data_IF_589993777399
#
_entry.id   IF_589993777399
#
_cell.length_a   1.000
_cell.length_b   1.000
_cell.length_c   1.000
_cell.angle_alpha   90.00
_cell.angle_beta   90.00
_cell.angle_gamma   90.00
#
_symmetry.space_group_name_H-M   'P 1'
#
loop_
_entity.id
_entity.type
_entity.pdbx_description
1 polymer ?
#
# COMPACT_ATOMS: atom_id res chain seq x y z
N UNK A 1 2.48 -1.53 19.07
CA UNK A 1 2.53 -1.59 18.01
C UNK A 1 2.44 -0.21 17.83
N UNK A 2 3.28 0.87 17.31
CA UNK A 2 3.01 1.89 16.87
C UNK A 2 1.67 2.44 15.70
N UNK A 3 0.70 2.55 16.35
CA UNK A 3 -0.45 3.17 15.60
C UNK A 3 -0.23 4.58 14.71
N UNK A 4 0.01 4.95 13.46
CA UNK A 4 -0.36 6.13 13.37
C UNK A 4 -1.33 6.62 13.05
N UNK A 5 -1.64 8.18 12.43
CA UNK A 5 -2.65 8.64 12.15
C UNK A 5 -3.14 9.82 11.64
N UNK A 6 -3.47 9.81 10.64
CA UNK A 6 -3.65 11.27 9.50
C UNK A 6 -5.21 11.68 9.67
N UNK A 7 -5.53 12.48 10.27
CA UNK A 7 -7.02 13.40 10.38
C UNK A 7 -7.64 12.10 11.20
N UNK A 8 -8.84 11.62 10.33
CA UNK A 8 -9.36 10.39 11.03
C UNK A 8 -8.99 9.20 10.68
N UNK A 9 -8.19 8.70 9.82
CA UNK A 9 -7.61 7.74 9.19
C UNK A 9 -6.65 7.05 10.25
N UNK A 10 -6.84 6.36 10.81
CA UNK A 10 -5.75 4.89 11.51
C UNK A 10 -4.95 4.12 10.75
N UNK A 11 -3.58 4.32 10.70
CA UNK A 11 -2.58 3.47 9.84
C UNK A 11 -2.31 2.83 11.04
N UNK A 12 -2.10 1.05 10.48
CA UNK A 12 -1.25 0.41 10.84
C UNK A 12 -0.26 -0.18 9.82
N UNK A 13 1.16 -0.72 10.31
CA UNK A 13 2.27 -1.25 9.39
C UNK A 13 2.57 -2.83 9.83
N UNK A 14 2.03 -3.65 9.16
CA UNK A 14 2.26 -4.95 9.79
C UNK A 14 3.51 -5.75 9.11
N UNK A 15 4.60 -6.67 9.18
CA UNK A 15 5.25 -7.18 8.42
C UNK A 15 4.34 -9.06 7.97
N UNK A 16 4.05 -8.87 6.32
CA UNK A 16 3.42 -10.37 6.34
C UNK A 16 3.79 -11.45 6.49
N UNK A 17 2.86 -12.51 6.38
CA UNK A 17 1.91 -12.83 6.22
C UNK A 17 0.68 -11.68 7.20
N UNK A 18 -0.33 -11.43 6.53
CA UNK A 18 -1.45 -11.01 7.60
C UNK A 18 -2.57 -11.09 7.42
N UNK A 19 -3.60 -11.28 8.21
CA UNK A 19 -4.83 -12.13 8.04
C UNK A 19 -5.72 -10.48 7.26
N UNK A 20 -6.31 -10.38 6.19
CA UNK A 20 -6.62 -9.24 5.74
C UNK A 20 -8.29 -9.45 5.72
N UNK A 21 -9.19 -10.45 6.41
CA UNK A 21 -10.80 -11.12 6.45
C UNK A 21 -11.08 -9.70 6.80
N UNK A 22 -11.14 -8.87 7.49
CA UNK A 22 -11.52 -7.40 8.35
C UNK A 22 -11.38 -6.20 7.42
N UNK A 23 -10.73 -6.73 6.19
CA UNK A 23 -9.99 -5.47 4.86
C UNK A 23 -11.39 -5.52 4.19
N UNK A 24 -12.01 -4.52 3.99
CA UNK A 24 -12.95 -4.44 2.77
C UNK A 24 -12.19 -4.17 1.46
N UNK A 25 -11.12 -3.39 1.56
CA UNK A 25 -10.29 -3.49 -0.38
C UNK A 25 -9.22 -3.47 -0.06
N UNK A 26 -8.30 -4.00 -0.72
CA UNK A 26 -6.79 -4.61 -0.53
C UNK A 26 -6.45 -4.47 -2.55
N UNK A 27 -5.01 -3.58 -2.05
CA UNK A 27 -4.31 -3.43 -3.20
C UNK A 27 -3.14 -4.20 -2.98
N UNK A 28 -3.14 -4.71 -4.15
CA UNK A 28 -2.17 -6.33 -4.54
C UNK A 28 -1.67 -6.48 -5.56
N UNK A 29 -0.28 -6.86 -5.91
CA UNK A 29 0.03 -7.41 -7.02
C UNK A 29 -1.00 -8.36 -7.64
N UNK A 30 -0.72 -8.34 -8.73
CA UNK A 30 -1.80 -9.38 -9.96
C UNK A 30 -0.89 -10.73 -9.89
N UNK A 31 0.31 -10.66 -10.00
CA UNK A 31 1.39 -12.09 -9.98
C UNK A 31 2.51 -11.63 -9.23
N UNK A 32 2.80 -12.73 -8.52
CA UNK A 32 4.25 -12.36 -7.61
C UNK A 32 5.11 -13.79 -8.77
N UNK A 33 5.48 -12.90 -9.86
CA UNK A 33 6.76 -14.25 -10.57
C UNK A 33 7.84 -14.40 -9.94
N UNK A 34 8.74 -15.46 -9.99
CA UNK A 34 10.09 -15.46 -9.85
C UNK A 34 10.84 -15.47 -10.68
N UNK A 35 11.59 -14.53 -11.10
CA UNK A 35 12.38 -13.98 -12.51
C UNK A 35 13.52 -15.41 -12.40
N UNK A 36 13.31 -16.31 -11.32
CA UNK A 36 14.12 -17.50 -11.74
C UNK A 36 13.52 -18.69 -12.26
N UNK A 37 12.92 -19.35 -13.36
CA UNK A 37 13.18 -20.63 -13.66
C UNK A 37 11.64 -21.35 -13.47
N UNK A 38 11.23 -21.21 -12.25
CA UNK A 38 10.14 -22.08 -11.89
C UNK A 38 8.49 -21.11 -12.03
N UNK A 39 7.93 -21.63 -12.99
CA UNK A 39 6.79 -20.61 -13.52
C UNK A 39 5.37 -21.35 -11.97
N UNK A 40 5.92 -20.63 -10.90
CA UNK A 40 4.35 -20.62 -9.90
C UNK A 40 4.28 -19.13 -9.44
N UNK A 41 3.31 -18.10 -9.85
CA UNK A 41 2.35 -17.60 -10.14
C UNK A 41 1.96 -17.40 -8.49
N UNK A 42 2.67 -16.64 -7.70
CA UNK A 42 2.40 -16.82 -6.04
C UNK A 42 1.48 -15.27 -6.17
N UNK A 43 0.10 -15.38 -6.09
CA UNK A 43 -0.98 -14.52 -5.38
C UNK A 43 -0.85 -14.20 -4.30
N UNK A 44 -1.13 -12.91 -3.61
CA UNK A 44 -0.89 -13.09 -2.30
C UNK A 44 -2.54 -13.43 -1.90
N UNK A 45 -2.87 -13.82 -0.93
CA UNK A 45 -3.73 -14.56 -0.20
C UNK A 45 -4.60 -13.24 0.20
N UNK A 46 -5.63 -12.89 -0.68
CA UNK A 46 -6.90 -12.19 0.22
C UNK A 46 -8.29 -13.09 0.51
N UNK A 47 -8.39 -12.30 1.56
CA UNK A 47 -10.20 -12.28 1.81
C UNK A 47 -11.18 -11.62 1.28
N UNK A 48 -10.31 -10.65 1.01
CA UNK A 48 -11.33 -9.29 0.83
C UNK A 48 -12.09 -9.42 -0.39
N UNK A 49 -13.23 -9.37 -0.44
CA UNK A 49 -14.28 -9.28 -1.83
C UNK A 49 -13.43 -8.08 -2.79
N UNK A 50 -13.37 -6.67 -2.41
CA UNK A 50 -12.96 -5.64 -3.60
C UNK A 50 -11.49 -5.88 -3.18
N UNK A 51 -10.71 -6.22 -4.61
CA UNK A 51 -9.49 -6.64 -5.26
C UNK A 51 -9.10 -5.45 -6.31
N UNK A 52 -8.47 -4.13 -6.14
CA UNK A 52 -7.48 -3.40 -6.59
C UNK A 52 -5.92 -3.88 -7.21
N UNK A 53 -5.35 -3.37 -8.02
CA UNK A 53 -4.09 -4.12 -8.27
C UNK A 53 -3.08 -3.01 -8.36
N UNK A 54 -2.13 -3.46 -8.16
CA UNK A 54 -0.97 -2.93 -8.55
C UNK A 54 -0.35 -2.31 -9.83
N UNK A 55 0.00 -1.66 -10.55
CA UNK A 55 0.04 -1.52 -11.69
C UNK A 55 1.75 -2.60 -11.97
N UNK A 56 1.59 -2.58 -13.01
CA UNK A 56 3.35 -3.13 -13.33
C UNK A 56 4.29 -2.38 -13.67
N UNK A 57 5.35 -2.48 -12.42
CA UNK A 57 6.26 -1.97 -12.02
C UNK A 57 7.49 -2.59 -12.24
N UNK A 58 8.46 -2.04 -12.98
CA UNK A 58 10.05 -2.70 -12.78
C UNK A 58 10.72 -1.67 -12.01
N UNK A 59 12.17 -1.79 -11.75
CA UNK A 59 13.17 -1.01 -11.38
C UNK A 59 13.60 0.19 -12.94
N UNK A 60 13.55 -0.39 -14.16
CA UNK A 60 13.31 0.57 -15.30
C UNK A 60 12.07 1.41 -15.51
N UNK A 61 11.21 1.21 -14.38
CA UNK A 61 10.09 2.16 -14.97
C UNK A 61 10.34 3.59 -14.72
N UNK A 62 10.00 4.66 -15.54
CA UNK A 62 10.55 5.99 -14.95
C UNK A 62 9.60 6.89 -14.21
N UNK A 63 8.40 5.95 -14.44
CA UNK A 63 7.61 7.12 -13.96
C UNK A 63 6.83 5.95 -12.57
N UNK A 64 7.47 5.05 -11.85
CA UNK A 64 7.08 3.90 -10.56
C UNK A 64 6.87 5.05 -9.38
N UNK A 65 6.96 5.94 -9.14
CA UNK A 65 6.86 7.01 -7.94
C UNK A 65 5.28 7.54 -7.94
N UNK A 66 5.12 7.95 -8.80
CA UNK A 66 4.11 8.89 -9.65
C UNK A 66 2.49 7.53 -10.18
N UNK A 67 2.91 6.60 -10.24
CA UNK A 67 2.10 5.43 -10.54
C UNK A 67 2.05 4.65 -9.05
N UNK A 68 2.88 4.38 -8.26
CA UNK A 68 2.49 4.44 -6.90
C UNK A 68 1.55 5.31 -6.28
N UNK A 69 1.67 6.20 -6.07
CA UNK A 69 0.79 7.33 -5.62
C UNK A 69 -0.44 7.81 -6.37
N UNK A 70 -0.50 7.62 -7.83
CA UNK A 70 -2.02 7.38 -8.09
C UNK A 70 -2.50 6.15 -7.97
N UNK A 71 -2.33 5.06 -8.19
CA UNK A 71 -2.53 3.75 -7.95
C UNK A 71 -3.59 4.32 -6.34
N UNK A 72 -2.13 4.16 -5.47
CA UNK A 72 -3.16 4.97 -3.44
C UNK A 72 -3.97 5.41 -3.25
N UNK A 73 -4.34 6.71 -4.35
CA UNK A 73 -4.72 7.31 -4.36
C UNK A 73 -6.45 7.03 -4.69
N UNK A 74 -6.01 6.30 -5.98
CA UNK A 74 -7.77 5.43 -7.11
C UNK A 74 -7.87 4.75 -5.66
N UNK A 75 -7.49 3.96 -5.03
CA UNK A 75 -7.57 2.86 -4.29
C UNK A 75 -8.76 3.37 -3.36
N UNK A 76 -8.32 4.54 -2.72
CA UNK A 76 -9.02 5.79 -1.63
C UNK A 76 -9.83 6.00 -2.27
N UNK A 77 -10.13 6.77 -3.30
CA UNK A 77 -11.26 7.64 -3.95
C UNK A 77 -11.85 6.17 -4.47
N UNK A 78 -11.92 5.10 -4.68
CA UNK A 78 -12.48 3.84 -4.84
C UNK A 78 -13.27 3.34 -3.22
N UNK A 79 -12.69 3.29 -2.40
CA UNK A 79 -13.25 3.52 -1.27
C UNK A 79 -14.29 4.02 -1.15
N UNK A 80 -13.80 5.25 -1.10
CA UNK A 80 -14.76 6.25 -0.52
C UNK A 80 -16.12 6.20 -1.38
N UNK A 81 -16.34 6.23 -2.84
CA UNK A 81 -17.14 5.95 -4.00
C UNK A 81 -17.89 4.58 -3.37
N UNK A 82 -17.26 3.73 -2.78
CA UNK A 82 -17.90 2.22 -2.52
C UNK A 82 -18.61 2.31 -0.74
N UNK A 83 -18.33 3.60 -0.33
CA UNK A 83 -18.84 3.65 1.47
C UNK A 83 -17.65 2.27 2.16
N UNK A 84 -16.95 2.38 1.67
CA UNK A 84 -15.82 1.21 2.33
C UNK A 84 -14.86 2.16 3.21
N UNK A 85 -14.47 1.55 4.68
CA UNK A 85 -14.13 2.18 6.10
C UNK A 85 -12.75 1.72 6.10
N UNK A 86 -12.70 0.67 5.19
CA UNK A 86 -10.83 -0.11 5.50
C UNK A 86 -9.85 -0.40 4.32
N UNK A 87 -9.18 0.03 4.20
CA UNK A 87 -8.01 -0.54 2.82
C UNK A 87 -6.60 -1.48 3.38
N UNK A 88 -6.33 -2.32 2.80
CA UNK A 88 -5.34 -2.13 2.76
C UNK A 88 -4.30 -2.88 1.65
N UNK A 89 -2.91 -2.18 1.64
CA UNK A 89 -1.97 -2.39 0.72
C UNK A 89 -0.76 -3.29 0.73
N UNK A 90 -0.96 -4.10 0.03
CA UNK A 90 0.17 -5.37 -0.02
C UNK A 90 1.15 -5.14 -0.65
N UNK A 91 2.28 -4.67 -0.18
CA UNK A 91 3.47 -4.63 -0.86
C UNK A 91 4.88 -5.27 -1.69
N UNK A 92 4.62 -7.01 -1.69
CA UNK A 92 5.03 -7.84 -1.86
C UNK A 92 6.02 -8.03 -3.65
N UNK A 93 4.76 -7.80 -4.26
CA UNK A 93 4.67 -7.87 -5.26
C UNK A 93 5.68 -6.17 -5.77
N UNK A 94 5.85 -5.20 -5.53
CA UNK A 94 6.44 -4.02 -5.14
C UNK A 94 7.75 -4.79 -5.07
N UNK A 95 7.92 -5.10 -4.36
CA UNK A 95 9.31 -5.61 -3.65
C UNK A 95 10.30 -6.12 -5.00
N UNK A 96 9.57 -7.86 -4.83
CA UNK A 96 10.02 -8.61 -6.12
C UNK A 96 10.02 -7.80 -7.12
N UNK A 97 9.47 -6.67 -7.77
CA UNK A 97 9.73 -5.83 -8.67
C UNK A 97 11.26 -4.57 -8.84
N UNK A 98 11.63 -5.34 -7.41
CA UNK A 98 12.57 -4.33 -6.95
C UNK A 98 12.54 -2.54 -6.65
N UNK A 99 10.98 -2.52 -7.01
CA UNK A 99 11.20 -0.96 -6.34
C UNK A 99 11.37 -0.66 -4.95
N UNK A 100 12.51 0.26 -5.06
CA UNK A 100 12.92 0.84 -3.92
C UNK A 100 11.95 0.81 -2.62
N UNK A 101 12.37 0.43 -1.50
CA UNK A 101 11.00 0.71 -0.28
C UNK A 101 10.69 1.89 0.04
N UNK A 102 11.86 2.95 0.11
CA UNK A 102 11.60 4.27 0.33
C UNK A 102 10.60 4.93 -0.38
N UNK A 103 11.05 4.52 -2.05
CA UNK A 103 9.35 5.02 -2.39
C UNK A 103 8.20 4.63 -2.86
N UNK A 104 7.85 3.20 -2.38
CA UNK A 104 6.83 2.76 -2.13
C UNK A 104 6.35 3.62 -0.52
N UNK A 105 7.27 3.56 0.11
CA UNK A 105 6.61 3.87 1.82
C UNK A 105 6.07 5.67 1.40
N UNK A 106 7.04 6.62 1.20
CA UNK A 106 6.44 8.03 0.63
C UNK A 106 5.44 8.40 -0.54
N UNK A 107 5.80 7.52 -1.50
CA UNK A 107 4.45 7.24 -2.29
C UNK A 107 2.83 7.17 -1.40
N UNK A 108 2.84 6.16 -0.89
CA UNK A 108 1.67 5.21 -0.21
C UNK A 108 1.13 5.97 1.12
N UNK A 109 2.23 6.36 1.83
CA UNK A 109 2.00 7.62 2.94
C UNK A 109 1.82 9.08 1.89
N UNK A 110 2.28 9.40 1.49
CA UNK A 110 1.90 10.86 0.79
C UNK A 110 0.02 10.86 0.88
N UNK A 111 -0.18 9.50 -0.36
CA UNK A 111 -1.30 9.33 -0.88
C UNK A 111 -2.24 9.36 0.07
N UNK A 112 -2.25 8.72 1.16
CA UNK A 112 -2.97 8.42 2.59
C UNK A 112 -3.02 9.97 3.39
N UNK A 113 -1.60 10.73 3.58
CA UNK A 113 -1.94 11.94 4.20
C UNK A 113 -2.70 12.99 3.24
N UNK A 114 -2.77 13.18 1.93
CA UNK A 114 -3.48 14.12 1.52
C UNK A 114 -4.81 13.43 1.62
N UNK A 115 -5.26 12.25 1.27
CA UNK A 115 -6.86 11.93 0.77
C UNK A 115 -7.51 12.14 2.78
N UNK A 116 -6.63 12.39 3.91
CA UNK A 116 -6.90 12.81 5.01
C UNK A 116 -7.15 13.69 5.62
N UNK A 117 -6.58 14.75 4.64
CA UNK A 117 -7.26 16.04 4.90
C UNK A 117 -8.70 17.01 4.32
N UNK A 118 -9.53 15.91 3.50
CA UNK A 118 -10.79 15.90 3.17
C UNK A 118 -11.31 14.96 4.48
N UNK A 119 -12.73 15.47 4.36
CA UNK A 119 -13.70 14.23 4.67
C UNK A 119 -13.65 12.80 4.17
N UNK A 120 -13.18 11.54 4.87
CA UNK A 120 -12.91 10.55 4.63
C UNK A 120 -13.59 9.60 5.20
N UNK A 121 -14.44 8.35 4.28
CA UNK A 121 -15.20 7.49 4.89
C UNK A 121 -14.31 6.26 5.48
N UNK A 122 -13.36 6.10 4.77
CA UNK A 122 -11.71 5.77 5.28
C UNK A 122 -11.06 5.86 6.78
N UNK A 123 -11.59 5.13 7.23
CA UNK A 123 -10.85 5.00 8.81
C UNK A 123 -9.84 3.59 9.38
N UNK A 124 -9.59 3.22 8.11
CA UNK A 124 -8.12 2.39 8.80
C UNK A 124 -7.43 2.18 7.55
N UNK A 125 -6.45 2.01 7.74
CA UNK A 125 -5.24 1.48 6.57
C UNK A 125 -4.61 0.77 7.25
N UNK A 126 -4.57 -0.62 6.64
CA UNK A 126 -3.50 -1.44 7.00
C UNK A 126 -2.49 -1.29 5.83
N UNK A 127 -1.51 -1.23 5.96
CA UNK A 127 -0.11 -1.50 5.12
C UNK A 127 0.57 -3.27 5.75
N UNK A 128 0.49 -4.00 4.49
CA UNK A 128 1.65 -5.02 4.51
C UNK A 128 2.66 -5.19 4.31
N UNK A 129 3.78 -4.60 4.51
CA UNK A 129 5.30 -4.71 4.44
C UNK A 129 5.54 -5.80 4.03
N UNK A 130 6.85 -6.24 2.73
CA UNK A 130 7.28 -7.59 2.48
C UNK A 130 8.46 -7.84 3.16
N UNK A 131 9.03 -6.47 3.93
CA UNK A 131 10.60 -6.48 4.65
C UNK A 131 10.36 -6.08 5.79
N UNK A 132 11.60 -6.18 6.66
CA UNK A 132 11.89 -5.27 8.11
C UNK A 132 12.28 -4.11 7.38
N UNK A 133 12.61 -4.01 6.03
CA UNK A 133 13.41 -2.49 5.28
C UNK A 133 12.09 -1.84 4.87
N UNK A 134 11.03 -2.42 4.17
CA UNK A 134 9.99 -1.93 3.76
C UNK A 134 9.63 -1.22 4.94
N UNK A 135 9.35 -2.05 6.42
CA UNK A 135 8.48 -1.96 7.53
C UNK A 135 8.70 -0.06 8.41
N UNK A 136 10.42 -0.64 8.09
CA UNK A 136 11.13 1.02 8.61
C UNK A 136 11.45 1.97 8.03
N UNK A 137 10.95 1.76 6.23
CA UNK A 137 10.74 2.85 5.43
C UNK A 137 9.40 3.69 5.10
N UNK A 138 8.47 2.63 6.03
CA UNK A 138 6.66 3.11 6.50
C UNK A 138 6.95 3.66 7.55
N UNK A 139 7.57 3.32 8.39
CA UNK A 139 7.66 4.06 9.64
C UNK A 139 8.29 5.31 9.39
N UNK A 140 9.24 5.50 9.11
CA UNK A 140 10.00 6.69 8.80
C UNK A 140 9.23 7.65 8.31
N UNK A 141 8.47 7.55 6.62
CA UNK A 141 7.51 8.51 5.73
C UNK A 141 6.36 8.59 6.94
N UNK A 142 5.46 7.64 7.68
CA UNK A 142 4.39 7.93 8.27
C UNK A 142 4.89 9.36 9.58
N UNK A 143 5.89 9.02 10.53
CA UNK A 143 6.28 9.74 11.33
C UNK A 143 6.80 11.25 10.43
N UNK A 144 7.50 11.42 9.40
CA UNK A 144 8.14 12.54 8.61
C UNK A 144 7.20 12.97 7.20
N UNK A 145 5.83 13.07 7.75
CA UNK A 145 5.37 12.86 5.99
C UNK A 145 5.26 14.32 6.15
N UNK A 146 4.96 15.17 7.08
CA UNK A 146 4.90 16.81 6.94
C UNK A 146 6.46 17.21 6.16
N UNK A 147 7.25 16.56 6.31
CA UNK A 147 8.41 17.17 5.17
C UNK A 147 8.82 16.34 4.21
N UNK A 148 7.95 15.25 4.11
CA UNK A 148 8.24 14.47 2.69
C UNK A 148 6.80 15.26 1.82
N UNK A 149 5.55 16.06 2.19
CA UNK A 149 4.24 15.93 1.88
C UNK A 149 4.51 17.77 2.20
N UNK A 150 5.26 18.68 1.26
CA UNK A 150 5.24 19.70 1.45
C UNK A 150 4.13 20.83 0.58
#
# INVERSE_FOLDING_TARGET
MNAWSFGSIRIGVHLGPYDDSKIELTVKSRAIGSTQGLGFAIQEASSSENIEFWPELTIASDNRREAIYESSKKALEIAERRNISSVGFYTLGLEVSRVPSWEVAEEIAKAIYIHSKWSSRVREVVVVSSSPTQMSSFQYAFENIEIITP
#
